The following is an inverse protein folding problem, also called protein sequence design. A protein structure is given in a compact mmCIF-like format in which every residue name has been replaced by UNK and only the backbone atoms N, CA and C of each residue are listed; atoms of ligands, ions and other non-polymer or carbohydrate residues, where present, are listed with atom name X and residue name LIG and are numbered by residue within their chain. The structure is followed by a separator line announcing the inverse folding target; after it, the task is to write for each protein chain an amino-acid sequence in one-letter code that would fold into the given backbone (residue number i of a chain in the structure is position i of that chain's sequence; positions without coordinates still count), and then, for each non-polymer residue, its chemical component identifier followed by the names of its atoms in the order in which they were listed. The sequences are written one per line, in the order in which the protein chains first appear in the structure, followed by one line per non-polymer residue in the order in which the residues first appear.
data_IF_151012431479
#
_entry.id   IF_151012431479
#
_cell.length_a   1.000
_cell.length_b   1.000
_cell.length_c   1.000
_cell.angle_alpha   90.00
_cell.angle_beta   90.00
_cell.angle_gamma   90.00
#
_symmetry.space_group_name_H-M   'P 1'
#
loop_
_entity.id
_entity.type
_entity.pdbx_description
1 polymer ?
#
# COMPACT_ATOMS: atom_id res chain seq x y z
N UNK A 1 -29.94 26.21 30.22
CA UNK A 1 -30.24 27.16 28.98
C UNK A 1 -28.35 26.98 28.84
N UNK A 2 -27.68 26.70 29.49
CA UNK A 2 -26.28 26.73 29.58
C UNK A 2 -26.11 25.44 28.53
N UNK A 3 -26.41 24.06 28.36
CA UNK A 3 -26.47 22.98 27.49
C UNK A 3 -26.84 23.58 26.24
N UNK A 4 -27.70 24.22 25.96
CA UNK A 4 -28.24 24.47 24.92
C UNK A 4 -27.24 25.59 23.72
N UNK A 5 -26.10 26.49 25.08
CA UNK A 5 -25.21 27.51 24.72
C UNK A 5 -23.99 26.78 24.18
N UNK A 6 -23.77 25.58 24.87
CA UNK A 6 -22.52 24.95 24.56
C UNK A 6 -22.72 23.97 22.69
N UNK A 7 -23.87 23.90 22.94
CA UNK A 7 -24.15 22.95 21.60
C UNK A 7 -24.19 23.90 20.53
N UNK A 8 -24.82 24.72 20.46
CA UNK A 8 -24.54 25.79 19.49
C UNK A 8 -22.95 26.35 19.43
N UNK A 9 -22.12 26.68 20.03
CA UNK A 9 -21.08 26.91 20.01
C UNK A 9 -20.26 25.77 19.16
N UNK A 10 -20.19 24.55 19.68
CA UNK A 10 -19.43 23.57 19.01
C UNK A 10 -20.40 23.49 17.26
N UNK A 11 -21.30 23.76 16.96
CA UNK A 11 -22.05 23.62 15.74
C UNK A 11 -21.56 24.49 15.11
N UNK A 12 -20.93 25.97 15.67
CA UNK A 12 -20.70 27.21 14.69
C UNK A 12 -18.85 26.68 14.75
N UNK A 13 -18.23 25.97 15.75
CA UNK A 13 -17.12 25.71 15.24
C UNK A 13 -16.82 24.90 14.30
N UNK A 14 -17.75 23.63 14.55
CA UNK A 14 -17.62 22.21 13.23
C UNK A 14 -18.31 23.49 11.87
N UNK A 15 -19.03 24.01 11.96
CA UNK A 15 -19.42 25.02 10.32
C UNK A 15 -17.84 26.03 9.94
N UNK A 16 -17.35 26.67 10.86
CA UNK A 16 -16.48 27.26 10.67
C UNK A 16 -15.40 26.31 9.97
N UNK A 17 -14.72 25.36 10.75
CA UNK A 17 -14.30 24.42 10.48
C UNK A 17 -14.34 23.67 8.97
N UNK A 18 -15.43 23.56 8.76
CA UNK A 18 -15.72 22.58 7.38
C UNK A 18 -15.76 23.73 5.95
N UNK A 19 -16.67 25.29 6.39
CA UNK A 19 -15.81 26.17 5.34
C UNK A 19 -14.65 26.27 5.06
N UNK A 20 -13.68 26.70 6.01
CA UNK A 20 -12.43 26.95 5.54
C UNK A 20 -11.75 25.38 5.16
N UNK A 21 -12.21 23.99 5.24
CA UNK A 21 -11.78 23.17 4.25
C UNK A 21 -12.39 22.78 3.14
N UNK A 22 -13.29 23.69 2.73
CA UNK A 22 -14.03 23.53 1.61
C UNK A 22 -13.46 23.14 0.46
N UNK A 23 -12.73 23.71 0.25
CA UNK A 23 -11.59 23.47 -1.22
C UNK A 23 -10.96 22.26 -1.01
N UNK A 24 -10.63 22.02 0.01
CA UNK A 24 -9.39 20.63 0.21
C UNK A 24 -10.50 19.33 0.20
N UNK A 25 -11.55 19.26 0.67
CA UNK A 25 -12.64 18.58 0.42
C UNK A 25 -12.85 18.56 -1.49
N UNK A 26 -13.47 19.73 -1.67
CA UNK A 26 -13.57 19.48 -3.01
C UNK A 26 -12.70 18.77 -3.95
N UNK A 27 -11.19 19.33 -4.01
CA UNK A 27 -10.01 18.74 -4.55
C UNK A 27 -9.89 17.27 -4.22
N UNK A 28 -10.04 17.15 -2.71
CA UNK A 28 -10.20 15.59 -2.40
C UNK A 28 -11.48 14.67 -3.33
N UNK A 29 -12.62 15.03 -3.05
CA UNK A 29 -13.71 14.57 -3.81
C UNK A 29 -13.38 14.41 -5.34
N UNK A 30 -12.88 15.48 -5.85
CA UNK A 30 -12.77 15.09 -7.35
C UNK A 30 -11.60 14.61 -7.90
N UNK A 31 -10.14 14.04 -6.99
CA UNK A 31 -9.70 12.99 -7.09
C UNK A 31 -9.90 11.62 -7.25
N UNK A 32 -10.72 11.77 -5.90
CA UNK A 32 -11.72 10.08 -5.64
C UNK A 32 -12.78 9.63 -6.92
N UNK A 33 -13.40 10.86 -7.39
CA UNK A 33 -14.06 10.74 -8.61
C UNK A 33 -12.96 10.32 -9.84
N UNK A 34 -11.94 11.06 -10.18
CA UNK A 34 -11.36 10.34 -11.07
C UNK A 34 -10.64 9.26 -11.16
N UNK A 35 -10.65 8.74 -9.89
CA UNK A 35 -10.23 7.38 -9.30
C UNK A 35 -10.84 6.08 -10.00
N UNK A 36 -12.46 6.83 -9.59
CA UNK A 36 -13.54 6.09 -9.93
C UNK A 36 -13.85 5.35 -11.21
N UNK A 37 -13.87 6.94 -11.98
CA UNK A 37 -13.65 6.54 -13.46
C UNK A 37 -13.09 5.86 -13.85
N UNK A 38 -11.81 6.01 -13.46
CA UNK A 38 -10.61 4.91 -14.45
C UNK A 38 -10.86 3.48 -13.68
N UNK A 39 -11.29 2.85 -12.81
CA UNK A 39 -11.93 1.74 -12.13
C UNK A 39 -13.08 1.33 -13.16
N UNK A 40 -14.06 1.87 -13.42
CA UNK A 40 -15.28 1.95 -14.17
C UNK A 40 -14.76 2.05 -15.81
N UNK A 41 -13.68 2.32 -15.76
CA UNK A 41 -13.27 2.39 -17.42
C UNK A 41 -12.48 0.76 -17.81
N UNK A 42 -11.76 0.78 -16.59
CA UNK A 42 -11.04 -0.71 -16.73
C UNK A 42 -11.86 -1.79 -16.61
N UNK A 43 -13.07 -1.66 -15.77
CA UNK A 43 -14.05 -2.31 -15.79
C UNK A 43 -14.65 -2.73 -16.75
N UNK A 44 -15.07 -1.85 -17.57
CA UNK A 44 -16.00 -1.94 -18.90
C UNK A 44 -14.72 -2.72 -19.58
N UNK A 45 -12.94 -2.51 -20.29
CA UNK A 45 -12.02 -2.76 -21.18
C UNK A 45 -12.40 -4.18 -20.69
N UNK A 46 -11.77 -4.52 -19.75
CA UNK A 46 -11.68 -6.06 -18.82
C UNK A 46 -13.10 -7.08 -18.96
N UNK A 47 -14.25 -6.06 -19.46
CA UNK A 47 -15.44 -6.77 -19.67
C UNK A 47 -15.98 -7.30 -18.69
N UNK A 48 -15.82 -7.10 -17.36
CA UNK A 48 -15.95 -7.17 -16.30
C UNK A 48 -17.53 -7.69 -16.07
N UNK A 49 -18.18 -9.04 -15.70
CA UNK A 49 -19.91 -9.36 -15.65
C UNK A 49 -20.22 -9.43 -14.51
N UNK A 50 -21.29 -10.07 -14.50
CA UNK A 50 -21.77 -10.61 -13.28
C UNK A 50 -21.38 -12.35 -13.27
N UNK A 51 -20.96 -12.98 -14.66
CA UNK A 51 -20.55 -14.07 -14.44
C UNK A 51 -19.47 -14.24 -13.71
N UNK A 52 -18.59 -13.06 -13.71
CA UNK A 52 -16.92 -13.19 -12.56
C UNK A 52 -17.41 -13.02 -11.18
N UNK A 53 -18.44 -12.99 -10.97
CA UNK A 53 -18.98 -13.12 -9.42
C UNK A 53 -19.56 -14.06 -8.71
N UNK A 54 -19.62 -15.29 -9.62
CA UNK A 54 -20.31 -16.34 -9.61
C UNK A 54 -19.25 -17.50 -8.82
N UNK A 55 -20.08 -18.12 -7.94
CA UNK A 55 -19.21 -19.27 -7.32
C UNK A 55 -18.03 -19.73 -7.90
N UNK A 56 -16.68 -20.11 -7.80
CA UNK A 56 -15.81 -20.65 -8.28
C UNK A 56 -15.13 -22.06 -7.64
N UNK A 57 -14.43 -23.46 -8.19
CA UNK A 57 -14.43 -24.37 -6.90
C UNK A 57 -13.30 -24.22 -6.49
N UNK A 58 -12.69 -23.05 -6.82
CA UNK A 58 -11.30 -22.51 -6.10
C UNK A 58 -10.23 -23.60 -6.27
N UNK A 59 -10.35 -23.88 -7.27
CA UNK A 59 -8.75 -25.16 -7.60
C UNK A 59 -8.09 -24.24 -8.44
N UNK A 60 -8.40 -23.02 -9.09
CA UNK A 60 -7.40 -22.33 -9.66
C UNK A 60 -7.34 -23.09 -11.14
N UNK A 61 -8.44 -23.85 -11.86
CA UNK A 61 -8.35 -24.27 -13.21
C UNK A 61 -9.89 -23.58 -13.76
N UNK A 62 -9.74 -22.90 -14.60
CA UNK A 62 -10.35 -22.70 -15.58
C UNK A 62 -11.51 -21.35 -14.30
N UNK A 63 -10.89 -20.96 -13.72
CA UNK A 63 -11.67 -20.24 -12.58
C UNK A 63 -11.29 -18.41 -13.12
N UNK A 64 -11.88 -17.86 -14.43
CA UNK A 64 -12.47 -16.78 -14.79
C UNK A 64 -12.58 -15.11 -14.23
N UNK A 65 -13.20 -15.59 -13.19
CA UNK A 65 -13.05 -14.29 -11.51
C UNK A 65 -11.38 -14.38 -11.00
N UNK A 66 -10.82 -15.11 -11.07
CA UNK A 66 -9.41 -14.91 -10.83
C UNK A 66 -8.58 -14.31 -11.65
N UNK A 67 -8.40 -14.58 -12.83
CA UNK A 67 -7.91 -14.39 -14.52
C UNK A 67 -8.42 -12.72 -14.33
N UNK A 68 -9.55 -12.74 -13.92
CA UNK A 68 -9.98 -11.09 -14.38
C UNK A 68 -9.67 -10.19 -12.95
N UNK A 69 -9.57 -10.41 -12.47
CA UNK A 69 -9.29 -9.39 -10.92
C UNK A 69 -7.69 -9.50 -11.20
N UNK A 70 -6.93 -10.24 -11.59
CA UNK A 70 -5.37 -10.31 -11.43
C UNK A 70 -5.50 -9.05 -12.67
N UNK A 71 -5.94 -9.11 -14.08
CA UNK A 71 -6.16 -8.44 -15.03
C UNK A 71 -6.69 -7.31 -14.59
N UNK A 72 -7.56 -6.48 -13.86
CA UNK A 72 -8.45 -5.57 -13.72
C UNK A 72 -6.89 -4.72 -12.23
N UNK A 73 -6.42 -5.76 -11.52
CA UNK A 73 -5.48 -4.90 -10.67
C UNK A 73 -4.20 -4.45 -11.16
N UNK A 74 -3.40 -5.31 -12.06
CA UNK A 74 -2.33 -4.97 -13.33
C UNK A 74 -3.50 -4.06 -13.93
N UNK A 75 -3.84 -3.62 -14.44
CA UNK A 75 -4.05 -2.19 -15.42
C UNK A 75 -4.43 -1.14 -14.40
N UNK A 76 -5.31 -1.51 -13.36
CA UNK A 76 -4.89 -0.42 -12.29
C UNK A 76 -4.13 0.45 -11.82
N UNK A 77 -3.24 -0.91 -10.97
CA UNK A 77 -1.68 -0.19 -10.53
C UNK A 77 -0.20 -0.18 -12.03
N UNK A 78 -1.26 -0.27 -13.51
CA UNK A 78 -0.02 0.07 -14.16
C UNK A 78 1.02 -0.96 -14.01
N UNK A 79 0.54 -2.10 -14.24
CA UNK A 79 1.63 -3.07 -13.66
C UNK A 79 1.17 -4.29 -14.88
N UNK A 80 2.88 -5.37 -14.87
CA UNK A 80 2.46 -6.02 -16.28
C UNK A 80 1.51 -7.33 -15.81
N UNK A 81 1.68 -7.70 -14.33
CA UNK A 81 0.53 -8.64 -13.64
C UNK A 81 0.42 -7.92 -12.48
N UNK A 82 -0.76 -8.91 -11.96
CA UNK A 82 -0.83 -9.26 -10.40
C UNK A 82 -1.19 -10.51 -9.94
N UNK A 83 -1.10 -10.19 -8.81
CA UNK A 83 -1.26 -11.67 -7.93
C UNK A 83 -2.99 -11.34 -6.86
N UNK A 84 -4.19 -11.39 -6.98
CA UNK A 84 -4.83 -10.89 -6.00
C UNK A 84 -5.97 -12.01 -5.23
N UNK A 85 -5.57 -12.64 -4.39
CA UNK A 85 -5.42 -14.10 -3.47
C UNK A 85 -5.98 -13.75 -2.13
N UNK A 86 -7.49 -14.66 -2.23
CA UNK A 86 -8.01 -14.44 -0.64
C UNK A 86 -7.07 -15.04 0.73
N UNK A 87 -5.87 -16.03 0.23
CA UNK A 87 -4.94 -16.26 0.73
C UNK A 87 -3.96 -15.42 1.41
N UNK A 88 -3.99 -14.48 0.68
CA UNK A 88 -3.13 -13.37 1.25
C UNK A 88 -4.04 -12.32 2.53
N UNK A 89 -4.07 -12.89 3.54
CA UNK A 89 -4.91 -12.46 4.96
C UNK A 89 -4.54 -11.16 5.38
N UNK A 90 -3.37 -10.57 5.15
CA UNK A 90 -3.25 -9.14 5.28
C UNK A 90 -2.26 -8.43 4.80
N UNK A 91 -2.55 -7.05 4.45
CA UNK A 91 -1.29 -6.22 4.00
C UNK A 91 0.35 -6.71 4.10
N UNK A 92 0.38 -7.44 5.31
CA UNK A 92 2.17 -7.48 6.02
C UNK A 92 2.18 -9.15 5.20
N UNK A 93 1.12 -9.88 5.48
CA UNK A 93 1.52 -11.37 4.80
C UNK A 93 1.95 -11.08 3.21
N UNK A 94 1.05 -10.21 2.36
CA UNK A 94 1.28 -9.53 0.84
C UNK A 94 2.84 -9.52 0.61
N UNK A 95 3.09 -8.51 1.63
CA UNK A 95 4.51 -7.42 1.60
C UNK A 95 5.96 -8.70 1.73
N UNK A 96 5.48 -9.49 3.20
CA UNK A 96 6.21 -10.57 3.03
C UNK A 96 6.50 -11.30 2.32
N UNK A 97 5.32 -12.18 1.51
CA UNK A 97 5.55 -13.12 0.58
C UNK A 97 6.42 -12.50 -0.52
N UNK A 98 6.20 -11.26 -1.24
CA UNK A 98 7.33 -10.84 -2.29
C UNK A 98 8.57 -11.02 -1.66
N UNK A 99 8.73 -10.09 -0.73
CA UNK A 99 10.03 -10.10 0.42
C UNK A 99 10.81 -11.30 0.41
N UNK A 100 10.19 -12.36 0.54
CA UNK A 100 11.12 -13.69 0.85
C UNK A 100 11.05 -14.67 -0.59
N UNK A 101 10.13 -13.84 -1.74
CA UNK A 101 10.06 -14.54 -2.79
C UNK A 101 11.45 -13.92 -3.89
N UNK A 102 11.83 -12.90 -3.38
CA UNK A 102 12.71 -11.82 -4.68
C UNK A 102 13.86 -12.23 -3.45
N UNK A 103 13.82 -11.78 -2.58
CA UNK A 103 15.05 -11.41 -1.56
C UNK A 103 15.97 -12.74 -0.93
N UNK A 104 17.11 -12.70 -1.21
CA UNK A 104 18.16 -14.13 -1.29
C UNK A 104 19.71 -14.09 -0.59
N UNK A 105 19.64 -14.63 0.61
CA UNK A 105 21.15 -14.46 1.59
C UNK A 105 22.20 -13.46 0.95
N UNK A 106 22.71 -12.60 1.45
CA UNK A 106 23.94 -11.63 1.21
C UNK A 106 22.77 -10.83 0.16
N UNK A 107 21.66 -10.41 0.66
CA UNK A 107 20.94 -9.56 -0.21
C UNK A 107 20.80 -7.89 0.58
N UNK A 108 20.91 -6.89 0.36
CA UNK A 108 20.48 -5.75 0.64
C UNK A 108 19.48 -5.11 0.57
N UNK A 109 18.30 -4.77 1.58
CA UNK A 109 16.57 -4.38 1.52
C UNK A 109 17.15 -2.99 2.11
N UNK A 110 16.77 -2.12 1.35
CA UNK A 110 16.67 -0.94 1.57
C UNK A 110 15.42 0.64 1.68
N UNK A 111 14.67 0.56 2.58
CA UNK A 111 13.97 1.30 2.65
C UNK A 111 13.66 2.67 2.64
N UNK A 112 13.43 3.62 1.70
CA UNK A 112 13.72 4.57 1.13
C UNK A 112 12.60 5.70 1.97
N UNK A 113 11.23 5.32 2.60
CA UNK A 113 10.54 5.56 3.19
C UNK A 113 10.72 5.95 4.88
N UNK A 114 11.68 5.51 5.32
CA UNK A 114 12.54 5.03 6.42
C UNK A 114 12.17 4.06 7.51
N UNK A 115 11.84 4.47 8.46
CA UNK A 115 11.07 2.62 9.35
C UNK A 115 9.81 2.51 8.90
N UNK A 116 9.70 1.07 9.06
CA UNK A 116 8.65 0.33 8.20
C UNK A 116 7.49 0.46 9.86
N UNK A 117 6.59 -0.49 9.41
CA UNK A 117 5.19 -0.67 10.56
C UNK A 117 5.78 -1.50 11.23
N UNK A 118 5.00 -1.86 12.50
CA UNK A 118 5.57 -2.83 13.41
C UNK A 118 5.88 -4.35 13.14
N UNK A 119 4.52 -4.55 12.04
CA UNK A 119 4.69 -6.17 12.23
C UNK A 119 5.52 -6.30 10.96
N UNK A 120 5.95 -5.27 10.30
CA UNK A 120 6.75 -5.59 9.03
C UNK A 120 8.59 -5.58 9.52
N UNK A 121 8.44 -4.89 10.56
CA UNK A 121 9.89 -4.99 11.25
C UNK A 121 9.76 -5.99 12.24
N UNK A 122 8.86 -6.84 12.36
CA UNK A 122 8.84 -8.42 13.00
C UNK A 122 9.53 -9.40 11.77
N UNK A 123 8.64 -8.68 10.82
CA UNK A 123 9.53 -9.92 9.36
C UNK A 123 10.62 -9.75 9.06
N UNK A 124 11.31 -8.15 9.10
CA UNK A 124 12.65 -8.11 9.06
C UNK A 124 13.30 -8.50 9.57
N UNK A 125 13.22 -8.33 11.31
CA UNK A 125 14.10 -9.05 12.16
C UNK A 125 14.53 -7.96 13.00
N UNK A 126 14.09 -6.56 12.81
CA UNK A 126 15.14 -5.34 13.91
C UNK A 126 14.10 -5.22 15.10
N UNK A 127 12.86 -5.67 14.92
CA UNK A 127 11.86 -5.49 16.53
C UNK A 127 11.50 -7.45 16.83
N UNK A 128 11.50 -7.41 17.74
CA UNK A 128 10.91 -8.78 18.34
C UNK A 128 12.05 -9.99 18.49
N UNK A 129 12.24 -11.32 18.80
CA UNK A 129 13.00 -11.98 19.15
C UNK A 129 12.55 -13.77 18.48
N UNK A 130 11.48 -13.36 17.44
CA UNK A 130 11.10 -14.71 16.38
C UNK A 130 12.39 -15.23 15.40
N UNK A 131 12.03 -16.33 15.50
CA UNK A 131 13.09 -17.04 14.22
C UNK A 131 12.10 -16.64 13.01
N UNK A 132 12.97 -16.48 12.30
CA UNK A 132 12.58 -17.19 10.65
C UNK A 132 12.28 -15.83 9.79
N UNK A 133 12.84 -14.61 10.79
CA UNK A 133 12.79 -13.64 9.65
C UNK A 133 13.72 -12.97 8.53
N UNK A 134 13.87 -12.25 7.55
CA UNK A 134 14.33 -11.62 6.70
C UNK A 134 16.25 -11.53 7.30
N UNK A 135 16.49 -11.08 8.47
CA UNK A 135 17.41 -11.31 9.01
C UNK A 135 18.50 -12.40 9.61
N UNK A 136 16.87 -13.57 10.25
CA UNK A 136 17.68 -14.60 10.15
C UNK A 136 18.15 -15.54 8.32
N UNK A 137 17.68 -15.22 7.61
CA UNK A 137 17.81 -15.77 6.40
C UNK A 137 19.00 -15.08 5.57
N UNK A 138 19.74 -14.60 6.63
CA UNK A 138 21.33 -13.41 5.65
C UNK A 138 20.57 -12.12 5.27
N UNK A 139 19.71 -11.69 5.72
CA UNK A 139 19.59 -10.13 4.54
C UNK A 139 19.37 -9.47 5.21
N UNK A 140 19.84 -8.15 4.61
CA UNK A 140 20.45 -7.14 5.75
C UNK A 140 19.44 -5.82 5.56
N UNK A 141 19.33 -5.46 6.93
CA UNK A 141 17.92 -4.33 6.45
C UNK A 141 19.01 -2.62 6.45
N UNK A 142 18.40 -1.69 6.04
CA UNK A 142 19.23 -0.65 5.75
C UNK A 142 18.05 0.63 5.75
N UNK A 143 17.62 1.58 6.40
CA UNK A 143 16.52 2.64 5.83
C UNK A 143 17.72 4.02 6.33
N UNK A 144 16.95 4.81 5.18
CA UNK A 144 16.88 6.85 4.94
C UNK A 144 15.79 7.24 5.46
N UNK A 145 16.12 7.81 6.53
CA UNK A 145 14.87 8.99 7.19
C UNK A 145 14.91 10.04 5.95
N UNK A 146 13.44 9.95 4.87
CA UNK A 146 13.30 11.34 4.42
C UNK A 146 13.30 12.41 4.83
N UNK A 147 12.74 12.52 6.77
CA UNK A 147 11.90 13.37 7.03
C UNK A 147 12.98 14.34 7.49
N UNK A 148 14.01 14.13 7.03
CA UNK A 148 15.33 15.49 7.64
C UNK A 148 15.43 16.46 6.68
N UNK A 149 15.55 16.06 5.38
CA UNK A 149 15.61 16.89 4.41
C UNK A 149 15.27 16.78 2.83
N UNK A 150 14.57 16.99 2.20
CA UNK A 150 14.30 16.15 0.96
C UNK A 150 15.50 16.77 -0.07
N UNK A 151 16.25 18.13 0.31
CA UNK A 151 17.14 18.34 -1.01
C UNK A 151 18.23 17.52 -0.70
N UNK A 152 18.93 16.52 0.67
CA UNK A 152 19.82 15.57 0.73
C UNK A 152 19.52 14.68 0.22
N UNK A 153 18.10 13.95 -0.37
CA UNK A 153 17.49 12.61 0.25
C UNK A 153 18.27 11.79 -1.80
N UNK A 154 18.41 12.38 -2.68
CA UNK A 154 19.18 12.06 -3.76
C UNK A 154 20.49 11.77 -3.49
N UNK A 155 21.10 12.58 -2.74
CA UNK A 155 22.43 12.25 -2.25
C UNK A 155 22.91 11.29 -1.30
N UNK A 156 21.82 10.98 -0.21
CA UNK A 156 21.96 10.07 0.24
C UNK A 156 22.14 8.45 -0.47
N UNK A 157 20.71 8.25 -1.01
CA UNK A 157 20.36 7.29 -1.96
C UNK A 157 21.91 7.01 -2.71
N UNK A 158 22.26 8.05 -3.62
CA UNK A 158 23.67 7.78 -4.32
C UNK A 158 24.79 7.35 -3.36
N UNK A 159 25.00 7.56 -1.72
CA UNK A 159 25.85 7.46 -1.19
C UNK A 159 25.56 5.65 -0.80
N UNK A 160 23.78 5.28 -0.63
CA UNK A 160 23.91 4.22 -0.04
C UNK A 160 23.84 3.56 -1.06
N UNK A 161 23.67 3.67 -2.52
CA UNK A 161 23.85 2.99 -3.67
C UNK A 161 25.21 2.07 -4.01
N UNK A 162 26.56 3.75 -3.92
CA UNK A 162 27.91 3.38 -4.00
C UNK A 162 28.72 2.73 -3.12
N UNK A 163 28.09 2.42 -1.99
CA UNK A 163 28.28 1.34 -1.11
C UNK A 163 27.58 -0.01 -0.83
N UNK A 164 26.84 -0.57 -2.01
CA UNK A 164 26.37 -1.48 -2.55
C UNK A 164 26.68 -1.68 -3.21
N UNK A 165 28.15 -1.67 -3.47
CA UNK A 165 29.16 -2.58 -4.50
C UNK A 165 28.48 -3.84 -5.19
N UNK A 166 27.83 -4.34 -6.46
CA UNK A 166 27.67 -5.49 -6.84
C UNK A 166 28.73 -5.69 -7.57
#
# INVERSE_FOLDING_TARGET
MALNNNLKLAENAVFSVEESLSKVFQERSNQVFQKLENILRIFKEEKVSTSHFNQSSGSGHNDISREKIDAVFARFFLAEKAAVRMQFVSGTHAISSVLFGILRPGDVMLSLTGQPYDTLEEVIGIRGGGKGSLKDFGIEYKQVNICENFDSFEEKIVQFLSLIHI
#
